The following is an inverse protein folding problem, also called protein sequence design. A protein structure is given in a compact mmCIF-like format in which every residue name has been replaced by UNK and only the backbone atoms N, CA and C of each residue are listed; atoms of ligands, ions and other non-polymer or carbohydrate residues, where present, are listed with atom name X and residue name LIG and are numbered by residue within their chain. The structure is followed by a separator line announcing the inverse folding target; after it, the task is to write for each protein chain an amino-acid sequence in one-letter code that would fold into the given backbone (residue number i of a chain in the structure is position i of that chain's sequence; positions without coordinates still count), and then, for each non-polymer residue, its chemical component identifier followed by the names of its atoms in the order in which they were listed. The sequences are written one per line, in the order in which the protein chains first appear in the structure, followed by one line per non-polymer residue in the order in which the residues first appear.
data_IF_305016035088
#
_entry.id   IF_305016035088
#
_cell.length_a   1.000
_cell.length_b   1.000
_cell.length_c   1.000
_cell.angle_alpha   90.00
_cell.angle_beta   90.00
_cell.angle_gamma   90.00
#
_symmetry.space_group_name_H-M   'P 1'
#
loop_
_entity.id
_entity.type
_entity.pdbx_description
1 polymer ?
#
# COMPACT_ATOMS: atom_id res chain seq x y z
N UNK A 1 23.01 -29.20 -24.87
CA UNK A 1 22.53 -28.24 -24.83
C UNK A 1 20.75 -28.52 -23.95
N UNK A 2 20.37 -29.25 -25.37
CA UNK A 2 18.74 -29.34 -25.42
C UNK A 2 18.42 -29.44 -23.62
N UNK A 3 19.27 -30.73 -23.16
CA UNK A 3 19.18 -31.71 -22.20
C UNK A 3 19.59 -30.67 -20.58
N UNK A 4 20.05 -29.45 -20.92
CA UNK A 4 20.01 -28.62 -19.68
C UNK A 4 19.45 -27.58 -19.97
N UNK A 5 18.56 -27.48 -20.44
CA UNK A 5 17.50 -26.44 -20.97
C UNK A 5 16.12 -27.11 -20.66
N UNK A 6 16.07 -28.38 -20.54
CA UNK A 6 14.81 -28.96 -20.15
C UNK A 6 14.85 -29.57 -18.32
N UNK A 7 16.24 -29.28 -18.10
CA UNK A 7 16.35 -29.83 -16.63
C UNK A 7 15.71 -28.57 -16.05
N UNK A 8 16.45 -27.25 -15.90
CA UNK A 8 16.58 -26.12 -15.84
C UNK A 8 14.93 -25.71 -15.93
N UNK A 9 14.21 -25.92 -16.83
CA UNK A 9 12.78 -26.01 -17.07
C UNK A 9 11.83 -26.84 -15.91
N UNK A 10 12.20 -28.24 -15.70
CA UNK A 10 11.59 -28.81 -14.84
C UNK A 10 11.91 -28.54 -13.26
N UNK A 11 13.46 -27.77 -13.04
CA UNK A 11 13.44 -27.22 -11.91
C UNK A 11 12.76 -25.77 -11.45
N UNK A 12 12.90 -25.41 -12.12
CA UNK A 12 12.24 -23.56 -11.68
C UNK A 12 10.40 -23.94 -11.67
N UNK A 13 9.78 -25.24 -12.62
CA UNK A 13 8.40 -25.46 -12.65
C UNK A 13 8.21 -26.21 -11.20
N UNK A 14 9.11 -26.91 -10.98
CA UNK A 14 8.78 -27.38 -9.46
C UNK A 14 9.02 -26.62 -8.42
N UNK A 15 9.86 -25.23 -8.09
CA UNK A 15 10.02 -24.54 -7.55
C UNK A 15 8.82 -23.29 -7.43
N UNK A 16 8.40 -23.11 -8.27
CA UNK A 16 7.21 -22.68 -8.88
C UNK A 16 5.50 -23.41 -7.93
N UNK A 17 5.75 -24.79 -8.21
CA UNK A 17 4.96 -25.58 -7.40
C UNK A 17 5.00 -25.43 -5.74
N UNK A 18 6.14 -25.54 -5.51
CA UNK A 18 6.81 -25.63 -3.97
C UNK A 18 5.93 -24.10 -3.93
N UNK A 19 6.10 -23.03 -4.06
CA UNK A 19 5.99 -21.69 -3.63
C UNK A 19 4.73 -21.42 -3.72
N UNK A 20 3.70 -22.05 -4.48
CA UNK A 20 2.42 -22.00 -4.34
C UNK A 20 2.02 -22.85 -3.13
N UNK A 21 2.51 -24.07 -3.02
CA UNK A 21 1.88 -24.89 -1.46
C UNK A 21 2.91 -23.69 -0.05
N UNK A 22 3.92 -23.57 -0.24
CA UNK A 22 4.14 -22.61 0.87
C UNK A 22 3.76 -21.60 1.20
N UNK A 23 3.13 -20.82 0.08
CA UNK A 23 2.11 -19.88 0.23
C UNK A 23 0.33 -20.02 0.94
N UNK A 24 -0.27 -21.12 0.04
CA UNK A 24 -0.99 -21.51 0.63
C UNK A 24 -0.83 -21.92 2.12
N UNK A 25 -0.02 -23.01 2.60
CA UNK A 25 0.39 -23.64 3.77
C UNK A 25 0.64 -22.23 5.05
N UNK A 26 0.71 -20.74 4.58
CA UNK A 26 0.58 -19.87 5.29
C UNK A 26 2.46 -20.09 5.99
N UNK A 27 3.19 -20.25 4.79
CA UNK A 27 4.52 -20.57 5.05
C UNK A 27 5.50 -19.48 4.89
N UNK A 28 5.34 -18.11 4.87
CA UNK A 28 5.81 -17.25 4.27
C UNK A 28 7.53 -16.79 4.43
N UNK A 29 7.91 -17.38 4.96
CA UNK A 29 9.14 -17.68 5.39
C UNK A 29 10.32 -18.67 4.11
N UNK A 30 9.85 -19.89 4.40
CA UNK A 30 9.69 -20.42 3.47
C UNK A 30 9.45 -20.39 1.99
N UNK A 31 8.36 -19.50 1.74
CA UNK A 31 7.87 -19.02 0.30
C UNK A 31 9.02 -18.11 -0.16
N UNK A 32 9.02 -17.57 0.60
CA UNK A 32 10.31 -16.17 0.28
C UNK A 32 11.80 -17.28 -0.11
N UNK A 33 12.54 -17.97 0.63
CA UNK A 33 13.42 -18.51 0.40
C UNK A 33 13.24 -19.33 -1.29
N UNK A 34 12.01 -20.15 -1.32
CA UNK A 34 11.81 -20.48 -2.68
C UNK A 34 11.75 -19.52 -3.61
N UNK A 35 10.92 -18.33 -3.59
CA UNK A 35 10.89 -17.06 -4.64
C UNK A 35 12.16 -16.62 -5.03
N UNK A 36 13.22 -16.79 -3.99
CA UNK A 36 15.10 -16.14 -3.73
C UNK A 36 15.97 -17.09 -5.09
N UNK A 37 15.15 -17.94 -4.96
CA UNK A 37 15.59 -19.38 -5.77
C UNK A 37 15.10 -19.14 -7.29
N UNK A 38 14.07 -19.53 -7.18
CA UNK A 38 13.58 -18.96 -8.54
C UNK A 38 14.00 -17.75 -8.93
N UNK A 39 14.36 -16.40 -8.42
CA UNK A 39 14.81 -15.27 -8.98
C UNK A 39 15.86 -15.23 -9.17
N UNK A 40 16.89 -16.11 -8.79
CA UNK A 40 18.29 -16.50 -8.76
C UNK A 40 19.05 -16.91 -10.39
N UNK A 41 17.42 -17.81 -10.49
CA UNK A 41 17.38 -18.46 -12.26
C UNK A 41 17.07 -17.63 -13.10
N UNK A 42 17.20 -16.16 -13.19
CA UNK A 42 17.49 -15.09 -14.04
C UNK A 42 15.56 -15.22 -14.99
N UNK A 43 15.01 -15.90 -14.47
CA UNK A 43 12.97 -15.70 -14.60
C UNK A 43 12.59 -14.93 -13.89
N UNK A 44 12.04 -13.91 -14.49
CA UNK A 44 11.38 -12.77 -13.44
C UNK A 44 10.03 -13.47 -14.34
N UNK A 45 9.47 -14.44 -13.38
CA UNK A 45 8.53 -14.63 -13.51
C UNK A 45 6.73 -13.91 -12.75
N UNK A 46 6.09 -13.46 -13.65
CA UNK A 46 4.84 -12.91 -13.25
C UNK A 46 3.91 -13.71 -11.94
N UNK A 47 3.98 -15.13 -11.89
CA UNK A 47 3.67 -15.62 -10.80
C UNK A 47 4.60 -15.32 -9.54
N UNK A 48 5.92 -15.57 -9.21
CA UNK A 48 7.14 -15.57 -8.78
C UNK A 48 6.46 -14.40 -7.87
N UNK A 49 6.01 -13.12 -8.72
CA UNK A 49 5.86 -12.13 -8.68
C UNK A 49 4.98 -11.95 -7.59
N UNK A 50 3.83 -12.89 -8.06
CA UNK A 50 2.46 -12.57 -7.46
C UNK A 50 2.29 -13.42 -6.12
N UNK A 51 3.38 -14.60 -5.74
CA UNK A 51 3.54 -15.33 -4.76
C UNK A 51 4.37 -14.52 -3.61
N UNK A 52 5.69 -14.02 -4.28
CA UNK A 52 6.55 -13.06 -3.61
C UNK A 52 5.48 -12.15 -2.88
N UNK A 53 4.64 -11.66 -3.46
CA UNK A 53 3.66 -10.67 -2.73
C UNK A 53 2.81 -11.00 -1.56
N UNK A 54 2.09 -11.93 -1.64
CA UNK A 54 1.11 -12.59 -0.79
C UNK A 54 2.18 -13.21 -0.17
N UNK A 55 3.29 -13.66 -0.04
CA UNK A 55 4.14 -14.15 1.01
C UNK A 55 4.43 -13.01 1.63
N UNK A 56 5.29 -12.17 1.66
CA UNK A 56 5.37 -10.70 1.84
C UNK A 56 3.91 -10.04 2.50
N UNK A 57 2.65 -10.07 2.27
CA UNK A 57 1.68 -9.74 2.79
C UNK A 57 1.51 -10.73 4.21
N UNK A 58 1.68 -12.04 4.10
CA UNK A 58 1.46 -13.14 5.15
C UNK A 58 2.88 -12.52 6.54
N UNK A 59 3.40 -12.18 5.84
CA UNK A 59 5.01 -11.53 6.82
C UNK A 59 4.62 -10.21 7.59
N UNK A 60 3.92 -9.63 6.67
CA UNK A 60 3.35 -7.57 6.93
C UNK A 60 4.93 -6.75 6.80
N UNK A 61 5.32 -7.68 5.40
CA UNK A 61 6.53 -6.93 5.06
C UNK A 61 5.54 -5.64 4.37
N UNK A 62 5.37 -4.97 4.74
CA UNK A 62 4.40 -3.76 3.01
C UNK A 62 5.19 -2.99 2.72
N UNK A 63 6.26 -2.59 3.32
CA UNK A 63 7.45 -1.88 1.83
C UNK A 63 7.60 -2.81 0.93
N UNK A 64 7.59 -4.04 0.97
CA UNK A 64 7.76 -5.22 0.03
C UNK A 64 6.64 -5.38 -0.82
N UNK A 65 5.62 -5.61 0.11
CA UNK A 65 4.50 -5.43 -0.66
C UNK A 65 4.06 -4.55 -1.70
N UNK A 66 4.05 -2.80 -1.31
CA UNK A 66 3.81 -1.95 -2.11
C UNK A 66 4.74 -1.99 -3.44
N UNK A 67 6.05 -2.28 -2.90
CA UNK A 67 7.03 -2.14 -4.35
C UNK A 67 6.75 -3.44 -4.88
N UNK A 68 6.36 -5.01 -4.76
CA UNK A 68 5.84 -5.66 -5.61
C UNK A 68 4.55 -5.52 -6.34
N UNK A 69 3.59 -4.62 -5.70
CA UNK A 69 2.66 -4.15 -6.31
C UNK A 69 2.47 -3.09 -7.53
N UNK A 70 3.55 -2.40 -7.13
CA UNK A 70 4.19 -1.31 -8.41
C UNK A 70 4.48 -2.08 -9.43
N UNK A 71 5.54 -3.26 -9.38
CA UNK A 71 6.10 -3.85 -10.14
C UNK A 71 4.73 -4.60 -11.04
N UNK A 72 3.70 -5.02 -10.42
CA UNK A 72 2.60 -6.10 -11.25
C UNK A 72 1.77 -4.88 -11.72
N UNK A 73 1.61 -4.16 -11.36
CA UNK A 73 0.52 -2.70 -11.37
C UNK A 73 1.15 -2.54 -12.92
N UNK A 74 2.26 -2.02 -12.73
CA UNK A 74 3.51 -1.55 -14.31
C UNK A 74 3.24 -2.38 -15.60
N UNK A 75 2.85 -4.07 -15.00
CA UNK A 75 3.20 -5.18 -16.33
C UNK A 75 1.39 -5.49 -16.55
N UNK A 76 0.11 -5.16 -15.99
CA UNK A 76 -1.13 -5.53 -15.90
C UNK A 76 -1.05 -6.98 -15.17
N UNK A 77 -0.72 -6.93 -14.39
CA UNK A 77 -0.48 -8.49 -13.72
C UNK A 77 -1.44 -8.89 -12.33
N UNK A 78 -1.86 -7.65 -12.12
CA UNK A 78 -2.56 -7.09 -10.90
C UNK A 78 -4.13 -6.83 -11.00
N UNK A 79 -5.06 -7.17 -10.79
CA UNK A 79 -6.66 -6.55 -10.54
C UNK A 79 -6.51 -5.14 -10.06
N UNK A 80 -7.09 -4.12 -10.54
CA UNK A 80 -7.14 -2.93 -9.92
C UNK A 80 -8.04 -2.79 -8.96
N UNK A 81 -8.53 -3.36 -8.60
CA UNK A 81 -9.18 -3.16 -7.29
C UNK A 81 -8.54 -4.36 -5.83
N UNK A 82 -8.12 -5.38 -6.60
CA UNK A 82 -6.63 -5.93 -5.40
C UNK A 82 -5.53 -5.19 -5.27
N UNK A 83 -4.91 -4.24 -6.03
CA UNK A 83 -4.11 -3.62 -6.43
C UNK A 83 -4.82 -2.28 -5.26
N UNK A 84 -5.38 -1.56 -5.50
CA UNK A 84 -5.83 -0.51 -4.39
C UNK A 84 -6.00 -1.18 -2.56
N UNK A 85 -6.68 -2.12 -2.80
CA UNK A 85 -6.74 -2.75 -1.32
C UNK A 85 -5.19 -3.23 -0.42
N UNK A 86 -4.40 -4.13 -1.60
CA UNK A 86 -3.37 -3.88 -0.68
C UNK A 86 -2.85 -2.69 -0.25
N UNK A 87 -2.71 -1.38 -1.54
CA UNK A 87 -2.09 -0.25 -1.17
C UNK A 87 -2.79 0.18 0.16
N UNK A 88 -4.31 0.61 0.57
CA UNK A 88 -4.63 0.50 1.69
C UNK A 88 -4.46 0.20 2.72
N UNK A 89 -4.60 -1.52 2.71
CA UNK A 89 -3.88 -2.08 4.10
C UNK A 89 -2.34 -1.91 4.66
N UNK A 90 -1.49 -2.16 3.50
CA UNK A 90 -0.05 -1.57 3.46
C UNK A 90 0.24 0.08 4.41
N UNK A 91 -0.47 0.87 3.75
CA UNK A 91 -0.25 2.17 4.48
C UNK A 91 -1.06 2.41 5.71
N UNK A 92 -2.45 1.80 5.77
CA UNK A 92 -2.99 1.76 7.16
C UNK A 92 -1.68 0.93 8.08
N UNK A 93 -1.37 0.04 7.77
CA UNK A 93 -0.06 -1.05 8.60
C UNK A 93 0.35 -0.16 9.13
N UNK A 94 1.43 0.92 8.02
CA UNK A 94 2.68 1.68 8.23
C UNK A 94 2.48 2.61 9.23
N UNK A 95 1.35 3.15 8.54
CA UNK A 95 0.53 4.23 9.50
C UNK A 95 0.60 4.67 11.05
N UNK A 96 0.01 2.77 11.15
CA UNK A 96 -0.63 2.45 12.72
C UNK A 96 0.60 2.17 13.37
N UNK A 97 1.65 2.17 12.59
CA UNK A 97 3.30 1.44 13.55
C UNK A 97 3.03 2.57 14.78
N UNK A 98 2.97 1.72 15.99
CA UNK A 98 3.64 2.45 17.43
C UNK A 98 4.68 3.05 17.42
N UNK A 99 5.53 2.96 16.97
CA UNK A 99 7.16 2.87 16.76
C UNK A 99 6.97 4.53 16.47
N UNK A 100 6.06 5.39 15.71
CA UNK A 100 6.98 6.73 14.71
C UNK A 100 6.52 7.64 15.79
N UNK A 101 7.17 8.51 15.87
CA UNK A 101 7.40 10.06 16.29
C UNK A 101 7.36 11.01 15.31
N UNK A 102 6.95 12.06 15.33
CA UNK A 102 6.46 13.04 14.78
C UNK A 102 7.63 12.99 13.01
N UNK A 103 8.81 13.46 13.59
CA UNK A 103 9.45 12.90 12.57
C UNK A 103 9.35 11.60 11.20
N UNK A 104 9.36 10.68 12.14
CA UNK A 104 9.33 9.46 11.50
C UNK A 104 8.06 9.29 10.33
N UNK A 105 7.16 9.44 11.10
CA UNK A 105 5.76 9.85 10.66
C UNK A 105 5.63 10.44 8.97
N UNK A 106 6.93 11.70 9.62
CA UNK A 106 6.46 12.68 8.26
C UNK A 106 7.39 11.94 6.91
N UNK A 107 8.91 11.47 7.52
CA UNK A 107 9.29 10.53 6.35
C UNK A 107 8.69 9.47 5.93
N UNK A 108 8.00 8.72 6.48
CA UNK A 108 7.09 7.89 6.25
C UNK A 108 6.39 8.30 5.09
N UNK A 109 5.31 8.98 5.42
CA UNK A 109 4.18 9.82 4.27
C UNK A 109 5.06 10.74 3.36
N UNK A 110 6.25 11.22 3.43
CA UNK A 110 6.92 11.72 1.94
C UNK A 110 7.42 10.78 0.99
N UNK A 111 7.31 9.53 1.63
CA UNK A 111 7.33 8.22 0.68
C UNK A 111 6.13 7.72 -0.37
N UNK A 112 4.98 8.15 0.31
CA UNK A 112 3.72 8.11 -0.07
C UNK A 112 3.74 9.05 -1.27
N UNK A 113 3.19 7.71 -3.09
CA UNK A 113 3.27 8.77 -4.06
C UNK A 113 1.81 9.18 -3.53
N UNK A 114 1.71 10.52 -4.84
CA UNK A 114 0.72 12.00 -4.55
C UNK A 114 -0.55 10.82 -4.98
N UNK A 115 -0.35 9.95 -6.01
CA UNK A 115 -1.69 9.04 -6.53
C UNK A 115 -2.54 8.92 -5.21
N UNK A 116 -1.48 8.25 -4.35
CA UNK A 116 -2.07 7.12 -3.43
C UNK A 116 -2.52 8.15 -1.93
N UNK A 117 -1.79 9.34 -1.69
CA UNK A 117 -2.20 10.22 -0.89
C UNK A 117 -3.46 11.21 -0.91
N UNK A 118 -3.78 10.97 -2.60
CA UNK A 118 -5.21 12.03 -2.58
C UNK A 118 -6.25 10.62 -2.96
N UNK A 119 -5.56 9.26 -2.19
CA UNK A 119 -6.69 8.15 -1.87
C UNK A 119 -7.82 8.79 -0.57
N UNK A 120 -9.27 8.60 -0.50
CA UNK A 120 -9.98 9.08 0.42
C UNK A 120 -9.57 8.26 1.92
N UNK A 121 -9.03 7.05 1.18
CA UNK A 121 -9.16 6.14 2.55
C UNK A 121 -8.01 6.03 2.95
N UNK A 122 -6.73 6.58 2.46
CA UNK A 122 -5.46 6.22 2.56
C UNK A 122 -5.58 8.14 3.74
N UNK A 123 -5.83 9.00 3.15
CA UNK A 123 -5.59 10.30 3.62
C UNK A 123 -6.21 10.49 4.97
N UNK A 124 -7.55 9.79 5.22
CA UNK A 124 -8.40 9.63 5.75
C UNK A 124 -7.59 8.99 7.59
N UNK A 125 -6.95 8.24 7.05
CA UNK A 125 -6.37 7.25 8.25
C UNK A 125 -4.44 7.60 8.42
N UNK A 126 -3.91 8.36 7.46
CA UNK A 126 -3.04 9.27 7.31
C UNK A 126 -3.31 10.47 8.84
N UNK A 127 -3.91 11.56 8.45
CA UNK A 127 -4.93 12.33 8.94
C UNK A 127 -5.01 12.20 10.68
N UNK A 128 -5.53 11.07 10.35
CA UNK A 128 -5.95 10.59 12.17
C UNK A 128 -4.14 9.92 12.72
N UNK A 129 -3.88 9.82 11.73
CA UNK A 129 -1.83 9.19 12.72
C UNK A 129 -1.33 10.46 13.24
N UNK A 130 -1.53 11.75 11.78
CA UNK A 130 -1.01 12.99 12.36
C UNK A 130 -1.78 13.36 13.68
N UNK A 131 -3.14 13.57 13.25
CA UNK A 131 -3.46 13.83 14.96
C UNK A 131 -2.94 13.12 15.85
N UNK A 132 -3.07 11.91 16.25
CA UNK A 132 -2.58 11.22 17.42
C UNK A 132 -1.32 11.70 17.80
N UNK A 133 -0.86 12.19 17.14
CA UNK A 133 0.56 12.91 17.16
C UNK A 133 0.62 14.40 17.26
N UNK A 134 -0.41 14.78 17.82
CA UNK A 134 -0.65 16.48 17.72
C UNK A 134 -0.05 17.62 16.67
N UNK A 135 0.05 16.50 15.67
CA UNK A 135 0.44 17.95 14.23
C UNK A 135 -0.93 17.50 13.20
N UNK A 136 -1.72 18.77 14.29
CA UNK A 136 -3.02 18.88 13.53
C UNK A 136 -3.37 20.00 12.76
N UNK A 137 -2.37 20.48 12.03
CA UNK A 137 -2.08 21.37 10.93
C UNK A 137 -1.84 20.77 9.84
N UNK A 138 -0.39 19.48 9.58
CA UNK A 138 -0.25 19.04 8.49
C UNK A 138 -1.56 17.55 8.60
N UNK A 139 -2.35 16.96 9.46
CA UNK A 139 -3.58 16.41 9.28
C UNK A 139 -4.62 17.46 8.60
N UNK A 140 -4.67 18.54 9.16
CA UNK A 140 -5.48 19.73 7.61
C UNK A 140 -5.31 19.16 6.60
N UNK A 141 -4.14 19.49 6.00
CA UNK A 141 -3.11 20.10 5.37
C UNK A 141 -3.93 18.42 4.06
N UNK A 142 -3.16 17.42 4.50
CA UNK A 142 -3.66 16.01 4.16
C UNK A 142 -4.99 15.85 3.73
N UNK A 143 -6.02 16.41 4.62
CA UNK A 143 -7.71 15.84 3.85
C UNK A 143 -7.81 17.33 3.14
N UNK A 144 -7.38 18.43 3.27
CA UNK A 144 -7.83 19.62 2.09
C UNK A 144 -7.44 19.31 0.81
N UNK A 145 -5.89 18.54 0.92
CA UNK A 145 -5.69 18.03 -0.71
C UNK A 145 -6.36 16.48 -1.28
N UNK A 146 -6.93 15.85 -0.41
CA UNK A 146 -7.26 14.96 -0.77
C UNK A 146 -9.27 15.20 -1.01
N UNK A 147 -9.19 15.88 -0.41
CA UNK A 147 -11.04 16.61 -0.77
C UNK A 147 -11.26 17.22 -1.68
N UNK A 148 -10.31 18.12 -2.52
CA UNK A 148 -9.64 18.71 -3.61
C UNK A 148 -9.28 17.88 -4.76
N UNK A 149 -9.06 16.49 -4.59
CA UNK A 149 -8.53 15.76 -5.56
C UNK A 149 -10.26 14.75 -5.81
N UNK A 150 -10.83 14.52 -4.82
CA UNK A 150 -12.38 13.44 -4.55
C UNK A 150 -12.80 13.97 -3.40
N UNK A 151 -13.97 14.35 -3.45
CA UNK A 151 -15.13 14.39 -2.16
C UNK A 151 -15.46 13.34 -1.80
N UNK A 152 -15.59 12.96 -0.34
CA UNK A 152 -15.51 11.69 0.08
C UNK A 152 -16.50 11.86 1.64
N UNK A 153 -16.74 11.23 2.48
CA UNK A 153 -17.36 12.08 3.45
C UNK A 153 -16.08 11.41 4.94
N UNK A 154 -15.79 10.41 4.39
CA UNK A 154 -14.71 9.75 5.36
C UNK A 154 -13.60 10.62 5.58
N UNK A 155 -13.17 11.35 4.52
CA UNK A 155 -12.37 12.19 4.84
C UNK A 155 -12.73 13.89 5.52
N UNK A 156 -14.14 14.31 5.25
CA UNK A 156 -14.50 15.34 6.08
C UNK A 156 -14.85 15.07 7.47
N UNK A 157 -15.00 13.99 7.92
CA UNK A 157 -15.20 13.18 8.97
C UNK A 157 -13.63 13.27 9.53
N UNK A 158 -12.56 12.50 9.23
CA UNK A 158 -11.12 13.43 9.73
C UNK A 158 -10.74 14.47 9.82
N UNK A 159 -11.10 15.44 8.55
CA UNK A 159 -11.07 16.98 8.51
C UNK A 159 -11.89 17.56 10.17
N UNK A 160 -13.17 17.22 10.42
CA UNK A 160 -13.43 16.97 11.74
C UNK A 160 -12.70 16.79 13.27
N UNK A 161 -12.45 15.69 12.80
CA UNK A 161 -11.21 15.64 14.43
C UNK A 161 -9.81 16.28 14.02
N UNK A 162 -9.75 16.54 12.73
CA UNK A 162 -8.39 17.42 12.61
C UNK A 162 -8.38 18.66 13.30
N UNK A 163 -9.56 19.72 13.01
CA UNK A 163 -9.35 20.95 12.83
C UNK A 163 -10.22 21.45 13.81
N UNK A 164 -11.09 21.00 14.80
CA UNK A 164 -11.77 21.21 15.71
C UNK A 164 -13.06 22.33 15.61
N UNK A 165 -13.51 22.76 16.07
CA UNK A 165 -15.03 23.13 15.97
C UNK A 165 -14.86 24.41 14.97
N UNK A 166 -13.79 25.37 15.21
CA UNK A 166 -13.26 25.70 13.80
C UNK A 166 -13.29 25.58 12.34
N UNK A 167 -12.56 24.37 11.94
CA UNK A 167 -12.71 23.31 10.50
C UNK A 167 -13.69 23.71 9.98
N UNK A 168 -14.67 23.20 10.81
CA UNK A 168 -16.17 22.88 10.65
C UNK A 168 -16.97 24.07 9.51
N UNK A 169 -16.62 25.07 9.77
CA UNK A 169 -17.05 26.33 9.38
C UNK A 169 -16.47 26.34 7.71
N UNK A 170 -15.18 26.46 7.41
CA UNK A 170 -14.40 26.21 6.71
C UNK A 170 -15.02 25.67 5.77
N UNK A 171 -14.84 23.92 6.15
CA UNK A 171 -15.53 22.87 5.29
C UNK A 171 -16.93 22.94 4.48
N UNK A 172 -17.86 23.70 5.51
CA UNK A 172 -18.88 24.44 5.57
C UNK A 172 -19.07 25.61 3.68
N UNK A 173 -18.17 26.28 3.96
CA UNK A 173 -17.74 27.47 2.61
C UNK A 173 -17.25 26.68 1.62
N UNK A 174 -16.41 25.78 1.68
CA UNK A 174 -15.70 24.77 0.50
C UNK A 174 -16.81 23.96 0.09
N UNK A 175 -18.25 22.93 0.84
CA UNK A 175 -18.91 22.68 0.07
C UNK A 175 -19.86 23.57 -0.66
N UNK A 176 -20.44 24.69 0.37
CA UNK A 176 -20.99 25.44 -0.98
C UNK A 176 -20.44 26.27 -1.74
N UNK A 177 -19.08 26.52 -2.22
CA UNK A 177 -18.76 27.23 -3.46
C UNK A 177 -18.28 26.39 -4.28
N UNK A 178 -18.25 24.81 -4.17
CA UNK A 178 -18.58 23.97 -4.82
C UNK A 178 -19.87 23.22 -5.48
N UNK A 179 -21.03 23.36 -4.87
CA UNK A 179 -22.45 23.46 -4.98
C UNK A 179 -23.40 23.94 -5.81
N UNK A 180 -22.18 25.91 -6.25
CA UNK A 180 -22.28 26.98 -6.99
C UNK A 180 -21.30 26.94 -8.21
N UNK A 181 -20.59 26.29 -8.08
CA UNK A 181 -20.01 26.25 -9.59
C UNK A 181 -20.46 24.97 -10.35
#
# INVERSE_FOLDING_TARGET
LAGIVHDQSLKTARLMTVTELLVDEHKPEAALEAVAELNASGQRHIHALQWAMKANQQARNWPEVLRLVRILDKRNALHPALSSRLREMAYEALLSEGGHDAESLRRMWSTVPNADRCKPYIAARAAAAFNARGLHDEARLIVENALTAEWDERVVRAYREAAGPEGSATLLAQKIGRATS
#
